data_IF_993527435274
#
_entry.id   IF_993527435274
#
_cell.length_a   1.000
_cell.length_b   1.000
_cell.length_c   1.000
_cell.angle_alpha   90.00
_cell.angle_beta   90.00
_cell.angle_gamma   90.00
#
_symmetry.space_group_name_H-M   'P 1'
#
loop_
_entity.id
_entity.type
_entity.pdbx_description
1 polymer ?
#
# COMPACT_ATOMS: atom_id res chain seq x y z
N UNK A 1 -15.87 11.86 -18.72
CA UNK A 1 -15.93 10.60 -17.76
C UNK A 1 -15.58 10.99 -16.23
N UNK A 2 -15.99 10.76 -15.53
CA UNK A 2 -16.10 10.66 -14.27
C UNK A 2 -14.46 11.00 -13.11
N UNK A 3 -13.90 12.10 -13.13
CA UNK A 3 -12.38 12.28 -12.90
C UNK A 3 -12.69 12.62 -10.96
N UNK A 4 -11.49 11.93 -10.37
CA UNK A 4 -11.50 12.84 -9.07
C UNK A 4 -10.04 12.83 -9.29
N UNK A 5 -9.80 14.43 -8.85
CA UNK A 5 -8.72 14.76 -8.37
C UNK A 5 -8.09 15.58 -7.54
N UNK A 6 -6.84 14.71 -6.98
CA UNK A 6 -6.09 14.74 -5.64
C UNK A 6 -5.35 16.14 -5.84
N UNK A 7 -5.43 17.11 -5.20
CA UNK A 7 -4.82 18.73 -5.61
C UNK A 7 -3.93 18.67 -4.60
N UNK A 8 -2.78 19.69 -4.88
CA UNK A 8 -2.19 20.05 -3.13
C UNK A 8 -1.36 19.69 -2.58
N UNK A 9 -1.36 18.04 -2.37
CA UNK A 9 -0.72 17.32 -1.89
C UNK A 9 0.86 17.43 -2.25
N UNK A 10 1.60 16.41 -1.61
CA UNK A 10 3.18 16.21 -1.80
C UNK A 10 3.41 14.59 -2.70
N UNK A 11 4.86 14.89 -3.70
CA UNK A 11 4.91 13.81 -3.92
C UNK A 11 6.62 13.15 -3.60
N UNK A 12 6.39 11.82 -3.45
CA UNK A 12 7.93 11.45 -2.92
C UNK A 12 9.32 11.93 -4.17
N UNK A 13 8.48 12.22 -5.27
CA UNK A 13 9.35 12.39 -6.43
C UNK A 13 9.15 14.06 -7.10
N UNK A 14 8.24 14.43 -6.27
CA UNK A 14 8.21 15.77 -6.48
C UNK A 14 8.92 16.82 -5.55
N UNK A 15 9.01 16.14 -4.25
CA UNK A 15 9.68 16.98 -2.75
C UNK A 15 8.58 18.04 -2.57
N UNK A 16 9.09 19.79 -2.69
CA UNK A 16 8.41 20.57 -1.88
C UNK A 16 7.04 21.01 -2.92
N UNK A 17 6.54 20.60 -4.26
CA UNK A 17 6.30 21.18 -5.36
C UNK A 17 4.77 20.28 -5.03
N UNK A 18 3.29 21.38 -4.94
CA UNK A 18 2.13 20.99 -4.70
C UNK A 18 1.87 20.00 -6.00
N UNK A 19 1.15 18.68 -5.47
CA UNK A 19 0.82 17.83 -6.81
C UNK A 19 -0.13 17.37 -6.93
N UNK A 20 -0.35 17.05 -8.17
CA UNK A 20 -2.16 16.51 -9.00
C UNK A 20 -1.92 15.43 -9.25
N UNK A 21 -2.58 14.50 -8.50
CA UNK A 21 -3.33 13.08 -9.12
C UNK A 21 -4.29 12.64 -9.56
N UNK A 22 -4.61 12.61 -10.70
CA UNK A 22 -6.07 12.08 -11.52
C UNK A 22 -6.29 10.96 -11.35
N UNK A 23 -7.55 10.55 -10.93
CA UNK A 23 -7.88 9.24 -11.20
C UNK A 23 -9.48 9.19 -12.39
N UNK A 24 -9.03 8.70 -12.64
CA UNK A 24 -10.36 8.50 -14.26
C UNK A 24 -10.81 7.31 -13.91
N UNK A 25 -12.16 7.51 -13.82
CA UNK A 25 -13.47 6.58 -13.06
C UNK A 25 -13.78 5.83 -14.48
N UNK A 26 -13.30 4.51 -14.76
CA UNK A 26 -13.85 3.76 -15.98
C UNK A 26 -15.35 2.97 -15.69
N UNK A 27 -15.85 3.62 -15.34
CA UNK A 27 -17.14 3.05 -15.05
C UNK A 27 -17.14 1.39 -14.00
N UNK A 28 -16.29 0.50 -14.33
CA UNK A 28 -15.80 -0.92 -14.58
C UNK A 28 -14.37 -0.99 -13.54
N UNK A 29 -14.25 -1.42 -11.76
CA UNK A 29 -12.73 -1.11 -11.61
C UNK A 29 -11.81 -2.05 -12.37
N UNK A 30 -10.58 -2.24 -12.69
CA UNK A 30 -9.78 -1.06 -11.82
C UNK A 30 -9.80 0.54 -12.63
N UNK A 31 -10.04 1.56 -11.85
CA UNK A 31 -9.72 3.22 -12.71
C UNK A 31 -8.23 3.23 -12.43
N UNK A 32 -7.89 3.68 -13.69
CA UNK A 32 -6.33 4.22 -13.40
C UNK A 32 -5.96 5.81 -13.32
N UNK A 33 -4.90 5.68 -12.78
CA UNK A 33 -3.69 6.87 -12.98
C UNK A 33 -4.19 7.76 -14.28
N UNK A 34 -4.61 9.16 -14.62
CA UNK A 34 -4.80 9.50 -15.65
C UNK A 34 -3.49 10.72 -15.83
N UNK A 35 -3.51 11.73 -14.46
CA UNK A 35 -2.07 12.21 -14.65
C UNK A 35 -1.27 12.36 -13.31
N UNK A 36 -0.53 12.82 -12.94
CA UNK A 36 0.34 12.59 -12.14
C UNK A 36 1.76 13.49 -12.25
N UNK A 37 2.21 14.79 -11.29
CA UNK A 37 2.35 15.75 -11.92
C UNK A 37 2.46 16.79 -10.69
N UNK A 38 2.97 17.98 -10.82
CA UNK A 38 2.96 19.45 -10.39
C UNK A 38 1.15 19.74 -10.51
N UNK A 39 0.68 20.17 -9.73
CA UNK A 39 -0.43 21.22 -10.12
C UNK A 39 -0.54 22.04 -11.17
N UNK A 40 0.32 22.81 -11.24
CA UNK A 40 1.05 23.82 -12.58
C UNK A 40 2.11 23.39 -13.64
N UNK A 41 1.97 22.13 -13.94
CA UNK A 41 2.33 21.50 -14.99
C UNK A 41 1.62 21.93 -16.32
N UNK A 42 2.37 21.54 -17.35
CA UNK A 42 1.76 22.19 -18.70
C UNK A 42 1.04 21.42 -18.81
N UNK A 43 0.76 20.06 -18.97
CA UNK A 43 -0.28 19.01 -19.03
C UNK A 43 -1.33 18.89 -17.85
N UNK A 44 -0.92 19.26 -16.79
CA UNK A 44 -2.14 19.28 -15.64
C UNK A 44 -3.71 19.69 -15.89
N UNK A 45 -4.03 19.18 -16.21
CA UNK A 45 -6.08 19.58 -15.68
C UNK A 45 -6.29 20.67 -14.62
N UNK A 46 -6.90 21.58 -15.54
CA UNK A 46 -7.47 22.76 -14.80
C UNK A 46 -8.53 22.49 -13.61
N UNK A 47 -7.57 22.06 -12.39
CA UNK A 47 -8.38 21.43 -11.07
C UNK A 47 -9.26 22.89 -10.97
N UNK A 48 -8.85 23.99 -11.07
CA UNK A 48 -9.78 25.29 -10.49
C UNK A 48 -10.91 25.87 -10.94
N UNK A 49 -11.03 25.12 -12.22
CA UNK A 49 -12.05 25.35 -13.36
C UNK A 49 -12.77 23.97 -14.06
N UNK A 50 -13.06 22.84 -13.46
CA UNK A 50 -13.36 21.40 -12.94
C UNK A 50 -14.58 21.62 -13.96
N UNK A 51 -14.71 20.14 -14.31
CA UNK A 51 -15.90 20.14 -14.96
C UNK A 51 -17.19 19.69 -13.88
N UNK A 52 -18.20 19.91 -14.65
CA UNK A 52 -19.54 19.21 -13.34
C UNK A 52 -19.42 18.20 -12.66
N UNK A 53 -18.84 17.29 -13.39
CA UNK A 53 -18.87 15.78 -13.42
C UNK A 53 -17.20 15.44 -12.85
N UNK A 54 -16.09 16.43 -12.67
CA UNK A 54 -15.31 16.04 -11.45
C UNK A 54 -15.26 16.61 -10.28
N UNK A 55 -14.79 15.32 -9.25
CA UNK A 55 -14.54 15.73 -7.72
C UNK A 55 -12.90 16.27 -7.33
N UNK A 56 -12.89 17.44 -6.88
CA UNK A 56 -11.60 18.10 -6.57
C UNK A 56 -11.64 17.89 -5.48
N UNK A 57 -10.48 17.05 -4.98
CA UNK A 57 -10.10 17.07 -3.33
C UNK A 57 -8.35 17.82 -2.99
N UNK A 58 -9.24 18.50 -2.31
CA UNK A 58 -7.35 19.54 -1.47
C UNK A 58 -6.99 18.59 -0.38
N UNK A 59 -5.59 18.09 -0.68
CA UNK A 59 -4.66 17.98 -0.06
C UNK A 59 -3.58 18.43 0.98
N UNK A 60 -3.43 19.63 0.80
CA UNK A 60 -2.93 20.59 1.27
C UNK A 60 -2.33 20.20 2.48
N UNK A 61 -1.03 19.33 3.28
CA UNK A 61 -0.67 18.77 4.22
C UNK A 61 -0.06 17.56 4.42
N UNK A 62 -1.37 17.05 3.07
CA UNK A 62 -0.69 15.33 3.10
C UNK A 62 -0.24 14.71 1.85
N UNK A 63 0.50 13.89 2.18
CA UNK A 63 1.59 12.86 1.42
C UNK A 63 0.59 12.10 1.08
N UNK A 64 1.27 11.87 -1.06
CA UNK A 64 0.32 10.97 -1.99
C UNK A 64 1.55 9.68 -1.74
N UNK A 65 1.05 8.51 -0.99
CA UNK A 65 1.94 7.15 -1.48
C UNK A 65 1.02 6.16 -2.19
N UNK A 66 1.63 5.40 -2.75
CA UNK A 66 1.08 4.02 -3.42
C UNK A 66 0.42 3.54 -2.11
N UNK A 67 -0.60 2.29 -2.41
CA UNK A 67 -0.88 1.42 -1.54
C UNK A 67 0.71 0.61 -0.74
N UNK A 68 -0.14 0.43 0.20
CA UNK A 68 1.33 -0.31 1.04
C UNK A 68 1.35 -1.93 0.34
N UNK A 69 2.46 -2.55 0.13
CA UNK A 69 2.78 -3.58 0.24
C UNK A 69 3.48 -4.01 0.80
N UNK A 70 3.05 -5.65 1.48
CA UNK A 70 3.59 -6.62 2.26
C UNK A 70 4.20 -7.76 1.44
N UNK A 71 5.48 -8.38 1.32
CA UNK A 71 5.57 -9.20 0.47
C UNK A 71 5.45 -10.70 1.07
N UNK A 72 4.75 -10.77 2.76
CA UNK A 72 4.31 -12.05 3.55
C UNK A 72 3.61 -11.48 4.74
N UNK A 73 2.69 -11.11 4.63
CA UNK A 73 1.33 -11.07 5.43
C UNK A 73 0.96 -12.40 6.05
N UNK A 74 0.89 -12.42 7.56
CA UNK A 74 0.52 -13.61 8.37
C UNK A 74 -1.43 -13.63 7.49
N UNK A 75 -1.64 -14.64 6.34
CA UNK A 75 -2.84 -15.07 5.91
C UNK A 75 -2.54 -16.35 5.82
N UNK A 76 -1.91 -17.24 6.31
CA UNK A 76 -1.44 -18.43 6.29
C UNK A 76 -2.03 -19.65 7.35
N UNK A 77 -2.35 -18.95 7.93
CA UNK A 77 -3.59 -19.71 9.04
C UNK A 77 -4.95 -20.64 8.47
N UNK A 78 -4.89 -20.79 7.38
CA UNK A 78 -5.79 -21.15 6.49
C UNK A 78 -5.41 -23.31 5.81
N UNK A 79 -6.14 -24.21 6.42
CA UNK A 79 -6.18 -25.32 5.90
C UNK A 79 -7.20 -25.97 5.32
N UNK A 80 -8.18 -25.48 5.26
CA UNK A 80 -9.51 -26.03 4.89
C UNK A 80 -10.26 -25.81 4.17
N UNK A 81 -11.81 -26.32 4.47
CA UNK A 81 -12.73 -26.47 3.44
C UNK A 81 -13.37 -24.82 3.31
N UNK A 82 -14.91 -24.76 2.29
CA UNK A 82 -15.17 -23.33 2.06
C UNK A 82 -15.39 -22.61 3.57
N UNK A 83 -15.99 -22.98 4.36
CA UNK A 83 -16.23 -22.26 5.73
C UNK A 83 -15.19 -21.48 6.45
N UNK A 84 -13.89 -22.04 6.26
CA UNK A 84 -12.38 -21.64 6.51
C UNK A 84 -11.84 -20.39 6.00
N UNK A 85 -12.37 -19.44 4.36
CA UNK A 85 -12.32 -18.67 3.91
C UNK A 85 -12.11 -16.84 4.61
N UNK A 86 -13.35 -16.99 5.39
CA UNK A 86 -14.19 -16.37 6.29
C UNK A 86 -13.41 -15.44 7.08
N UNK A 87 -11.97 -15.97 8.14
CA UNK A 87 -11.26 -15.22 8.48
C UNK A 87 -10.33 -14.60 8.14
N UNK A 88 -10.03 -15.31 6.70
CA UNK A 88 -9.01 -14.74 5.25
C UNK A 88 -9.63 -13.61 5.12
N UNK A 89 -10.75 -13.59 4.82
CA UNK A 89 -11.50 -12.24 4.17
C UNK A 89 -11.62 -11.38 4.98
N UNK A 90 -11.77 -11.78 6.50
CA UNK A 90 -11.68 -10.47 6.97
C UNK A 90 -9.87 -10.02 7.52
N UNK A 91 -9.14 -10.97 7.44
CA UNK A 91 -7.97 -10.48 7.38
C UNK A 91 -7.54 -9.25 6.56
N UNK A 92 -7.71 -9.92 5.40
CA UNK A 92 -7.64 -9.40 4.11
C UNK A 92 -8.29 -7.57 4.10
N UNK A 93 -9.58 -8.04 4.51
CA UNK A 93 -10.02 -6.42 4.95
C UNK A 93 -9.47 -5.19 5.13
N UNK A 94 -9.01 -5.74 6.70
CA UNK A 94 -8.32 -5.24 7.74
C UNK A 94 -6.40 -4.53 7.50
N UNK A 95 -6.29 -5.58 6.13
CA UNK A 95 -5.27 -5.23 5.56
C UNK A 95 -5.45 -3.83 4.62
N UNK A 96 -6.60 -3.58 3.64
CA UNK A 96 -7.11 -2.79 3.36
C UNK A 96 -7.44 -1.25 4.09
N UNK A 97 -8.07 -1.70 5.49
CA UNK A 97 -8.09 -0.51 6.51
C UNK A 97 -7.23 0.04 6.94
N UNK A 98 -6.41 -0.68 6.61
CA UNK A 98 -4.83 -0.15 7.26
C UNK A 98 -3.76 0.55 6.26
N UNK A 99 -4.32 0.87 4.66
CA UNK A 99 -3.74 0.93 3.77
C UNK A 99 -2.70 -0.13 2.82
N UNK A 100 -2.63 -0.98 3.21
CA UNK A 100 -2.04 -2.82 2.74
C UNK A 100 -2.98 -3.70 1.51
N UNK A 101 -2.59 -2.84 0.12
CA UNK A 101 -3.24 -2.87 -1.12
C UNK A 101 -2.74 -4.15 -1.56
N UNK A 102 -1.33 -4.71 -1.57
CA UNK A 102 -1.31 -5.66 -1.73
C UNK A 102 -0.22 -6.51 -1.03
N UNK A 103 -0.43 -7.88 -0.94
CA UNK A 103 0.28 -8.81 0.07
C UNK A 103 0.89 -9.37 -1.27
N UNK A 104 1.70 -10.22 -0.18
CA UNK A 104 2.68 -11.72 -0.47
C UNK A 104 1.87 -12.76 0.22
N UNK A 105 1.85 -14.10 -0.55
CA UNK A 105 1.12 -14.88 0.58
C UNK A 105 2.42 -16.55 0.10
N UNK A 106 2.55 -17.30 1.18
CA UNK A 106 3.34 -18.17 1.01
C UNK A 106 2.52 -19.97 0.72
N UNK A 107 2.08 -20.00 -0.08
CA UNK A 107 1.05 -21.35 0.06
C UNK A 107 0.50 -21.73 -1.75
N UNK A 108 0.51 -22.61 -2.05
CA UNK A 108 0.02 -23.66 -3.33
C UNK A 108 -1.02 -24.35 -3.32
N UNK A 109 -2.09 -23.56 -2.29
CA UNK A 109 -3.20 -24.14 -2.25
C UNK A 109 -4.57 -23.33 -2.84
N UNK A 110 -5.70 -24.34 -3.53
CA UNK A 110 -6.73 -23.95 -4.20
C UNK A 110 -7.67 -22.61 -3.55
N UNK A 111 -7.51 -22.88 -2.25
CA UNK A 111 -7.81 -21.43 -1.36
C UNK A 111 -7.09 -20.19 -2.18
N UNK A 112 -5.82 -20.16 -2.12
CA UNK A 112 -4.91 -19.11 -2.21
C UNK A 112 -5.18 -18.58 -4.01
N UNK A 113 -5.08 -20.04 -4.59
CA UNK A 113 -5.80 -19.60 -5.81
C UNK A 113 -6.66 -19.00 -6.16
N UNK A 114 -7.91 -19.06 -5.68
CA UNK A 114 -9.48 -18.62 -5.82
C UNK A 114 -9.37 -17.20 -5.04
N UNK A 115 -8.80 -17.17 -3.96
CA UNK A 115 -8.90 -15.78 -2.99
C UNK A 115 -7.87 -14.53 -4.69
N UNK A 116 -6.77 -15.20 -4.98
CA UNK A 116 -5.95 -14.64 -5.66
C UNK A 116 -6.99 -14.05 -6.83
N UNK A 117 -8.05 -15.28 -7.37
CA UNK A 117 -8.44 -14.67 -8.21
C UNK A 117 -9.53 -13.50 -8.42
N UNK A 118 -10.61 -14.08 -7.40
CA UNK A 118 -11.62 -13.06 -7.07
C UNK A 118 -11.06 -11.28 -6.43
N UNK A 119 -9.72 -11.64 -5.99
CA UNK A 119 -9.09 -10.29 -5.60
C UNK A 119 -8.47 -9.33 -6.80
N UNK A 120 -7.71 -10.22 -7.57
CA UNK A 120 -7.38 -9.53 -8.61
C UNK A 120 -8.63 -9.07 -9.81
N UNK A 121 -9.63 -9.99 -10.02
CA UNK A 121 -10.32 -9.96 -11.00
C UNK A 121 -11.68 -8.42 -10.45
N UNK A 122 -11.44 -7.81 -8.98
CA UNK A 122 -12.02 -7.17 -8.54
C UNK A 122 -13.64 -7.99 -8.05
N UNK A 123 -13.65 -9.50 -7.52
CA UNK A 123 -15.25 -9.54 -7.93
C UNK A 123 -15.50 -9.59 -6.26
N UNK A 124 -14.42 -9.33 -5.33
CA UNK A 124 -14.29 -9.29 -3.58
C UNK A 124 -13.20 -8.07 -3.61
N UNK A 125 -13.62 -7.38 -2.96
CA UNK A 125 -12.53 -6.40 -2.71
C UNK A 125 -12.07 -6.73 -1.27
N UNK A 126 -10.27 -7.33 -1.73
CA UNK A 126 -9.66 -7.62 -1.17
C UNK A 126 -8.06 -6.78 -1.60
N UNK A 127 -7.17 -6.88 -0.87
CA UNK A 127 -5.54 -6.71 -1.44
C UNK A 127 -5.77 -7.34 -2.84
N UNK A 128 -4.35 -6.68 -3.58
CA UNK A 128 -3.99 -7.97 -4.63
C UNK A 128 -3.43 -9.04 -4.01
N UNK A 129 -3.55 -9.94 -4.15
CA UNK A 129 -2.42 -11.17 -3.81
C UNK A 129 -1.51 -11.60 -4.81
N UNK A 130 -0.73 -11.82 -4.51
CA UNK A 130 0.34 -12.46 -5.38
C UNK A 130 1.14 -13.58 -4.81
N UNK A 131 1.66 -14.75 -5.64
CA UNK A 131 2.39 -15.72 -4.76
C UNK A 131 3.85 -15.02 -4.01
N UNK A 132 3.90 -15.28 -3.25
CA UNK A 132 5.98 -15.07 -2.69
C UNK A 132 6.74 -15.99 -2.60
N UNK A 133 7.59 -16.01 -3.37
CA UNK A 133 8.76 -17.15 -3.43
C UNK A 133 10.43 -16.40 -3.03
N UNK A 134 10.55 -16.75 -1.46
CA UNK A 134 11.63 -16.60 -1.41
C UNK A 134 13.14 -17.09 -1.62
N UNK A 135 12.58 -17.48 -2.52
CA UNK A 135 14.05 -17.91 -3.79
C UNK A 135 14.20 -17.21 -5.02
N UNK A 136 13.38 -16.51 -5.19
CA UNK A 136 13.63 -15.91 -6.41
C UNK A 136 14.03 -14.58 -6.48
N UNK A 137 14.69 -14.01 -4.98
CA UNK A 137 14.86 -12.71 -4.88
C UNK A 137 16.08 -12.05 -5.73
N UNK A 138 15.79 -11.18 -6.54
CA UNK A 138 16.77 -10.60 -7.33
C UNK A 138 18.04 -10.36 -6.54
N UNK A 139 19.40 -10.26 -6.72
CA UNK A 139 20.41 -10.33 -6.16
C UNK A 139 20.82 -8.66 -5.72
N UNK A 140 19.94 -7.32 -6.31
CA UNK A 140 19.75 -6.62 -5.75
C UNK A 140 19.42 -5.91 -4.95
N UNK A 141 18.18 -6.90 -4.12
CA UNK A 141 17.57 -6.69 -2.53
C UNK A 141 17.82 -7.28 -2.23
N UNK A 142 17.08 -6.66 -0.58
CA UNK A 142 17.56 -7.49 0.69
C UNK A 142 16.13 -7.39 1.36
N UNK A 143 15.58 -8.37 1.27
CA UNK A 143 14.38 -8.73 2.25
C UNK A 143 14.32 -8.85 3.55
N UNK A 144 13.82 -8.54 4.61
CA UNK A 144 14.16 -8.00 5.94
C UNK A 144 12.35 -8.57 6.50
N UNK A 145 12.88 -10.15 6.95
CA UNK A 145 11.78 -10.65 7.72
C UNK A 145 11.47 -10.50 8.82
N UNK A 146 10.04 -10.06 9.80
CA UNK A 146 9.58 -9.26 10.68
C UNK A 146 9.38 -8.26 11.18
N UNK A 147 8.62 -8.24 12.40
CA UNK A 147 8.65 -6.71 12.92
C UNK A 147 9.08 -7.04 14.20
N UNK A 148 10.21 -7.17 14.98
CA UNK A 148 10.38 -7.06 16.43
C UNK A 148 10.47 -5.75 17.44
N UNK A 149 10.02 -6.54 18.44
CA UNK A 149 9.50 -5.19 19.60
C UNK A 149 10.75 -4.74 20.21
N UNK A 150 10.52 -3.21 20.10
CA UNK A 150 11.84 -2.59 20.56
C UNK A 150 12.27 -3.25 21.99
N UNK A 151 13.72 -3.15 21.86
CA UNK A 151 15.16 -3.89 22.85
C UNK A 151 15.02 -4.98 23.19
N UNK A 152 14.24 -5.55 21.89
CA UNK A 152 14.28 -7.80 22.17
C UNK A 152 15.44 -7.50 21.66
N UNK A 153 16.27 -9.03 21.77
CA UNK A 153 17.54 -9.87 20.65
C UNK A 153 17.06 -9.66 19.10
N UNK A 154 15.78 -9.60 18.91
CA UNK A 154 15.38 -9.66 17.19
C UNK A 154 15.77 -8.50 16.81
N UNK A 155 15.37 -7.59 17.41
CA UNK A 155 15.65 -6.52 16.78
C UNK A 155 16.85 -5.60 16.87
N UNK A 156 17.95 -6.27 17.84
CA UNK A 156 19.38 -6.03 17.72
C UNK A 156 19.57 -7.01 16.23
N UNK A 157 19.42 -7.97 16.21
CA UNK A 157 20.04 -9.09 15.04
C UNK A 157 18.88 -8.54 13.29
N UNK A 158 17.74 -7.81 13.60
CA UNK A 158 17.45 -7.50 12.79
C UNK A 158 17.95 -6.05 11.70
N UNK A 159 18.31 -5.16 13.23
CA UNK A 159 19.26 -3.85 12.68
C UNK A 159 20.29 -4.51 12.03
N UNK A 160 21.21 -5.61 12.65
CA UNK A 160 22.28 -5.89 11.96
C UNK A 160 22.40 -6.54 10.51
N UNK A 161 21.00 -7.00 9.91
CA UNK A 161 21.22 -7.53 8.97
C UNK A 161 20.39 -6.29 8.40
N UNK A 162 19.83 -5.25 8.44
CA UNK A 162 19.57 -4.01 7.48
C UNK A 162 20.65 -2.81 7.43
N UNK A 163 22.09 -3.08 8.28
CA UNK A 163 23.18 -2.44 8.42
C UNK A 163 23.95 -3.10 7.28
N UNK A 164 23.98 -4.55 7.14
CA UNK A 164 24.89 -5.51 6.58
C UNK A 164 24.14 -5.09 5.15
N UNK A 165 23.34 -4.85 4.39
CA UNK A 165 22.53 -4.70 3.47
C UNK A 165 22.74 -3.35 2.87
N UNK A 166 22.70 -2.18 3.58
CA UNK A 166 23.03 -1.16 3.57
C UNK A 166 24.65 -0.85 2.82
N UNK A 167 25.03 -1.10 3.73
CA UNK A 167 26.60 -1.62 3.33
C UNK A 167 26.80 -2.39 1.67
N UNK A 168 25.82 -3.11 1.77
CA UNK A 168 26.23 -3.69 0.45
C UNK A 168 25.51 -3.38 -0.97
N UNK A 169 24.92 -2.16 -0.81
CA UNK A 169 24.29 -1.26 -1.67
C UNK A 169 22.98 -2.46 -1.54
N UNK A 170 22.10 -2.89 -1.30
CA UNK A 170 21.10 -3.61 -1.22
C UNK A 170 20.01 -2.91 -1.41
N UNK A 171 18.91 -2.63 -2.37
CA UNK A 171 17.44 -1.89 -1.70
C UNK A 171 16.99 -2.64 -0.61
N UNK A 172 15.93 -2.41 0.14
CA UNK A 172 14.97 -2.58 1.09
C UNK A 172 13.62 -3.19 0.59
N UNK A 173 13.10 -4.58 1.50
CA UNK A 173 11.82 -4.83 1.10
C UNK A 173 11.42 -5.52 2.57
N UNK A 174 10.40 -5.27 2.40
CA UNK A 174 9.90 -5.90 3.90
C UNK A 174 8.80 -6.88 3.85
N UNK A 175 8.85 -8.12 4.68
CA UNK A 175 8.05 -9.37 4.96
C UNK A 175 7.86 -9.28 6.25
N UNK A 176 6.36 -9.11 7.06
CA UNK A 176 6.09 -8.86 7.67
C UNK A 176 6.00 -10.39 8.60
N UNK A 177 5.53 -11.23 8.31
CA UNK A 177 5.08 -12.54 8.36
C UNK A 177 3.93 -12.16 9.88
N UNK A 178 3.77 -11.41 9.84
CA UNK A 178 2.54 -10.81 11.10
C UNK A 178 0.81 -10.65 10.58
N UNK A 179 0.22 -10.65 11.60
CA UNK A 179 -1.70 -10.00 10.69
C UNK A 179 -1.51 -8.91 10.54
N UNK A 180 -1.93 -8.30 9.88
CA UNK A 180 -2.23 -6.89 9.87
C UNK A 180 -2.96 -6.28 10.75
N UNK A 181 -3.63 -7.25 11.83
CA UNK A 181 -4.14 -6.57 13.41
C UNK A 181 -2.92 -6.13 14.03
N UNK A 182 -1.95 -6.33 14.33
CA UNK A 182 -1.21 -6.91 15.40
C UNK A 182 -0.65 -5.41 15.26
N UNK A 183 -0.02 -5.18 16.30
CA UNK A 183 0.82 -4.06 17.23
C UNK A 183 1.76 -4.06 17.61
N UNK A 184 2.71 -3.59 17.00
CA UNK A 184 4.16 -3.78 17.73
C UNK A 184 5.05 -2.06 17.73
N UNK A 185 5.22 -2.53 18.77
CA UNK A 185 6.12 -1.07 19.54
C UNK A 185 4.84 0.16 19.14
N UNK A 186 3.29 -0.02 19.45
CA UNK A 186 2.70 0.61 19.12
C UNK A 186 1.86 1.07 17.67
N UNK A 187 2.48 0.36 16.54
CA UNK A 187 2.42 0.84 15.34
C UNK A 187 1.71 -0.58 14.44
N UNK A 188 1.65 -0.73 13.05
CA UNK A 188 1.44 -1.67 12.67
C UNK A 188 2.72 -2.18 12.03
N UNK A 189 2.65 -3.91 11.94
CA UNK A 189 3.94 -4.36 11.71
C UNK A 189 4.64 -3.97 10.50
N UNK A 190 4.16 -3.54 9.44
CA UNK A 190 4.35 -2.95 8.12
C UNK A 190 5.54 -1.40 8.45
N UNK A 191 4.34 -0.69 9.51
CA UNK A 191 5.24 0.93 9.23
C UNK A 191 6.08 0.77 10.59
N UNK A 192 5.97 -0.76 11.46
CA UNK A 192 7.50 -1.18 12.56
C UNK A 192 8.63 -1.87 11.59
N UNK A 193 8.45 -2.65 10.58
CA UNK A 193 9.62 -2.62 9.34
C UNK A 193 10.15 -1.77 8.63
N UNK A 194 9.04 -0.68 8.13
CA UNK A 194 9.64 0.89 7.55
C UNK A 194 10.38 1.34 9.16
N UNK A 195 10.23 1.79 9.91
CA UNK A 195 11.20 2.53 10.85
C UNK A 195 12.42 1.49 11.32
N UNK A 196 12.46 0.53 11.27
CA UNK A 196 13.59 -0.62 11.65
C UNK A 196 14.56 -0.59 10.25
N UNK A 197 14.00 -0.10 8.88
CA UNK A 197 14.85 -0.20 8.22
C UNK A 197 15.44 0.90 7.98
N UNK A 198 14.63 2.16 8.35
CA UNK A 198 15.20 3.75 8.63
C UNK A 198 16.59 3.60 9.51
N UNK A 199 16.15 3.13 10.71
CA UNK A 199 16.99 3.16 12.22
C UNK A 199 18.12 2.20 12.15
N UNK A 200 17.66 1.01 10.81
CA UNK A 200 19.32 0.49 10.55
C UNK A 200 20.24 1.24 9.46
N UNK A 201 19.78 2.52 9.00
CA UNK A 201 20.87 3.18 8.28
C UNK A 201 20.25 3.87 6.94
N UNK A 202 19.01 3.28 6.30
CA UNK A 202 18.07 3.58 5.25
C UNK A 202 17.59 5.19 5.52
N UNK A 203 17.55 5.61 4.12
CA UNK A 203 16.91 6.76 4.01
C UNK A 203 15.05 6.67 4.40
N UNK A 204 14.54 7.79 4.80
CA UNK A 204 13.35 7.53 5.13
C UNK A 204 12.85 6.82 3.86
N UNK A 205 12.90 7.65 2.51
CA UNK A 205 11.86 7.40 1.47
C UNK A 205 12.25 5.99 0.66
N UNK A 206 13.29 5.72 1.30
CA UNK A 206 14.10 4.29 1.03
C UNK A 206 12.90 2.93 1.77
N UNK A 207 12.74 3.51 3.02
CA UNK A 207 12.01 2.77 3.68
C UNK A 207 10.49 2.72 3.70
N UNK A 208 10.37 4.02 2.72
CA UNK A 208 8.98 3.94 2.29
C UNK A 208 8.62 3.16 1.05
N UNK A 209 9.60 2.96 0.61
CA UNK A 209 9.92 2.32 -1.09
C UNK A 209 9.86 0.57 -0.19
N UNK A 210 10.64 0.28 0.95
CA UNK A 210 10.77 -0.88 0.84
C UNK A 210 9.39 -1.23 1.49
N UNK A 211 8.10 -0.80 1.39
CA UNK A 211 6.59 -1.48 1.92
C UNK A 211 5.67 -0.86 1.11
N UNK A 212 6.30 -0.69 -0.29
CA UNK A 212 5.41 0.11 -1.72
C UNK A 212 6.13 -0.71 -2.88
N UNK A 213 7.27 -0.08 -3.22
CA UNK A 213 7.37 -0.15 -5.28
C UNK A 213 8.54 -1.20 -5.14
N UNK A 214 9.42 -1.26 -4.23
CA UNK A 214 10.17 -2.60 -4.02
C UNK A 214 9.66 -4.26 -3.39
N UNK A 215 8.35 -3.69 -2.34
CA UNK A 215 7.89 -5.16 -2.69
C UNK A 215 6.83 -5.45 -3.62
N UNK A 216 5.93 -4.53 -4.61
CA UNK A 216 5.37 -4.59 -5.74
C UNK A 216 6.52 -5.21 -6.81
N UNK A 217 7.55 -5.25 -7.05
CA UNK A 217 8.53 -4.97 -7.92
C UNK A 217 8.40 -6.84 -7.31
N UNK A 218 9.10 -7.12 -6.53
CA UNK A 218 9.27 -8.27 -6.02
C UNK A 218 7.95 -9.66 -6.57
N UNK A 219 7.03 -9.02 -6.38
CA UNK A 219 5.95 -9.65 -6.17
C UNK A 219 5.38 -9.58 -7.60
N UNK A 220 6.67 -9.04 -8.43
CA UNK A 220 5.91 -9.06 -9.84
C UNK A 220 4.38 -8.20 -10.15
N UNK A 221 4.20 -7.13 -9.62
CA UNK A 221 2.96 -5.87 -9.52
C UNK A 221 3.38 -5.34 -10.21
N UNK A 222 4.41 -4.47 -10.33
CA UNK A 222 5.08 -3.11 -10.87
C UNK A 222 4.50 -2.91 -11.97
N UNK A 223 4.00 -3.39 -12.66
CA UNK A 223 3.18 -3.56 -14.01
C UNK A 223 1.81 -2.57 -13.97
N UNK A 224 1.22 -3.20 -12.22
CA UNK A 224 -0.36 -2.67 -12.26
C UNK A 224 -0.03 -1.58 -10.95
N UNK A 225 0.85 -2.16 -10.05
CA UNK A 225 0.74 -0.95 -8.35
C UNK A 225 2.14 -0.65 -8.09
N UNK A 226 2.21 -0.21 -7.16
CA UNK A 226 3.57 -0.10 -6.24
C UNK A 226 4.47 1.62 -6.33
N UNK A 227 3.61 2.10 -7.52
CA UNK A 227 3.98 3.40 -7.62
C UNK A 227 2.71 4.58 -8.45
N UNK A 228 3.18 5.59 -7.91
CA UNK A 228 2.13 6.35 -8.52
C UNK A 228 2.57 6.98 -9.80
N UNK A 229 2.51 6.02 -10.69
CA UNK A 229 2.51 6.46 -12.07
C UNK A 229 1.19 6.22 -12.99
N UNK A 230 0.80 7.52 -14.30
CA UNK A 230 -0.52 7.12 -15.42
C UNK A 230 -0.22 5.75 -15.50
N UNK A 231 -1.43 5.35 -15.84
CA UNK A 231 -1.48 3.97 -16.58
C UNK A 231 -1.37 2.91 -15.40
N UNK A 232 -0.93 3.07 -14.43
CA UNK A 232 -1.14 1.97 -13.73
C UNK A 232 -2.41 2.50 -12.05
N UNK A 233 -2.85 1.20 -11.96
CA UNK A 233 -3.84 1.10 -10.81
C UNK A 233 -4.07 2.08 -9.85
N UNK A 234 -4.78 2.51 -9.82
CA UNK A 234 -5.31 3.99 -9.09
C UNK A 234 -5.12 3.12 -7.69
N UNK A 235 -4.29 2.92 -6.70
CA UNK A 235 -4.36 2.54 -5.93
C UNK A 235 -3.20 3.68 -4.81
N UNK A 236 -4.11 4.06 -3.87
CA UNK A 236 -3.56 5.35 -3.22
C UNK A 236 -4.04 5.12 -1.64
N UNK A 237 -3.05 5.45 -0.80
CA UNK A 237 -2.71 6.19 0.29
C UNK A 237 -2.39 7.52 0.48
N UNK A 238 -3.07 8.05 1.39
CA UNK A 238 -3.04 9.50 1.42
C UNK A 238 -2.89 9.42 2.93
N UNK A 239 -1.74 10.09 3.38
CA UNK A 239 -1.27 10.51 4.95
C UNK A 239 -0.97 11.63 5.54
N UNK A 240 -0.34 12.13 6.76
CA UNK A 240 0.44 13.13 6.96
C UNK A 240 1.60 13.68 6.66
N UNK A 241 2.06 14.98 5.96
CA UNK A 241 3.44 14.87 5.25
C UNK A 241 4.06 14.75 6.36
N UNK A 242 3.95 15.00 7.82
CA UNK A 242 5.07 14.28 8.66
C UNK A 242 5.63 13.09 8.69
N UNK A 243 4.80 12.31 7.57
CA UNK A 243 5.35 10.44 7.52
C UNK A 243 6.99 11.14 6.48
N UNK A 244 7.32 12.40 6.26
CA UNK A 244 8.84 12.04 5.39
C UNK A 244 9.73 12.40 6.79
N UNK A 245 9.11 13.05 8.30
CA UNK A 245 9.66 13.24 9.60
C UNK A 245 9.78 12.25 10.19
N UNK A 246 9.28 11.50 10.79
CA UNK A 246 8.23 10.08 11.30
C UNK A 246 7.30 9.73 10.65
N UNK A 247 8.03 8.15 10.35
CA UNK A 247 7.75 7.21 9.69
C UNK A 247 6.29 6.33 10.41
N UNK A 248 6.28 6.54 11.47
CA UNK A 248 5.05 6.60 12.33
C UNK A 248 3.55 6.74 11.80
N UNK A 249 4.00 8.18 11.54
CA UNK A 249 2.84 8.98 10.99
C UNK A 249 1.68 8.27 9.94
N UNK A 250 2.93 7.27 9.07
CA UNK A 250 2.38 6.58 7.67
C UNK A 250 0.97 5.43 7.87
N UNK A 251 0.95 5.32 9.71
CA UNK A 251 -0.02 4.08 9.94
C UNK A 251 -1.40 5.46 10.25
N UNK A 252 -1.36 6.60 10.55
CA UNK A 252 -2.38 7.86 10.24
C UNK A 252 -2.94 8.22 8.75
N UNK A 253 -3.88 6.90 8.33
CA UNK A 253 -4.08 7.62 7.07
C UNK A 253 -5.37 8.16 7.00
N UNK A 254 -5.50 9.18 6.29
CA UNK A 254 -6.60 10.37 6.03
C UNK A 254 -7.07 10.00 4.53
N UNK A 255 -6.96 8.56 3.74
CA UNK A 255 -7.73 8.02 3.10
C UNK A 255 -7.29 6.95 2.38
N UNK A 256 -7.93 5.59 1.90
CA UNK A 256 -7.14 4.80 1.31
C UNK A 256 -8.21 4.16 0.24
N UNK A 257 -7.56 4.44 -0.98
CA UNK A 257 -8.29 3.47 -2.13
C UNK A 257 -7.79 2.62 -2.72
N UNK A 258 -8.39 1.46 -3.40
CA UNK A 258 -7.86 0.95 -4.35
C UNK A 258 -8.50 0.78 -5.87
N UNK A 259 -7.59 0.67 -6.43
CA UNK A 259 -8.32 0.56 -8.31
C UNK A 259 -9.22 1.89 -8.43
N UNK A 260 -8.67 2.86 -7.54
CA UNK A 260 -9.55 4.13 -7.78
C UNK A 260 -11.01 4.20 -7.32
N UNK A 261 -11.38 2.99 -6.52
CA UNK A 261 -12.52 2.81 -5.21
C UNK A 261 -11.88 3.09 -4.27
N UNK A 262 -12.87 4.12 -3.30
CA UNK A 262 -12.56 4.37 -1.69
C UNK A 262 -12.93 3.54 -0.85
N UNK A 263 -11.76 2.83 -0.10
CA UNK A 263 -12.19 1.80 0.56
C UNK A 263 -12.70 2.66 2.19
N UNK A 264 -12.28 4.13 2.43
CA UNK A 264 -12.72 4.70 3.32
C UNK A 264 -11.56 6.33 3.25
N UNK A 265 -12.25 6.99 4.05
CA UNK A 265 -11.94 7.84 4.07
C UNK A 265 -12.49 9.32 5.62
N UNK A 266 -10.79 9.98 6.21
CA UNK A 266 -11.58 11.01 7.17
C UNK A 266 -11.98 12.39 6.35
N UNK A 267 -11.55 12.69 4.98
CA UNK A 267 -11.99 13.42 4.40
C UNK A 267 -13.31 14.25 4.28
N UNK A 268 -13.72 15.55 5.03
CA UNK A 268 -14.59 15.74 4.76
C UNK A 268 -15.64 15.26 3.61
N UNK A 269 -14.95 15.62 2.21
CA UNK A 269 -15.41 15.75 0.79
C UNK A 269 -15.83 14.04 0.34
N UNK A 270 -15.44 12.83 0.87
CA UNK A 270 -15.64 12.16 0.52
C UNK A 270 -15.99 11.16 1.94
N UNK A 271 -17.06 11.13 2.47
CA UNK A 271 -17.18 10.02 3.58
C UNK A 271 -18.23 8.91 2.32
N UNK A 272 -18.31 9.01 1.28
CA UNK A 272 -18.36 7.54 0.60
C UNK A 272 -17.82 6.40 0.73
N UNK A 273 -18.22 5.37 1.73
CA UNK A 273 -17.66 4.25 1.63
C UNK A 273 -18.79 3.28 0.86
N UNK A 274 -18.07 3.03 -0.41
CA UNK A 274 -18.44 2.52 -1.36
C UNK A 274 -18.68 0.93 -1.55
N UNK A 275 -18.43 0.61 -0.64
CA UNK A 275 -17.95 -1.50 -0.77
C UNK A 275 -18.18 -1.93 0.25
N UNK A 276 -18.95 -2.90 0.18
CA UNK A 276 -19.09 -4.36 1.64
C UNK A 276 -17.92 -4.74 1.46
N UNK A 277 -16.90 -4.72 2.30
CA UNK A 277 -15.63 -5.60 2.40
C UNK A 277 -15.70 -7.19 2.69
N UNK A 278 -17.32 -7.31 2.85
CA UNK A 278 -17.38 -8.37 3.79
C UNK A 278 -17.92 -9.71 2.18
N UNK A 279 -17.62 -10.89 1.58
CA UNK A 279 -18.25 -12.26 0.89
C UNK A 279 -19.87 -11.94 0.96
N UNK A 280 -20.39 -11.97 -0.14
CA UNK A 280 -22.33 -12.16 -0.18
C UNK A 280 -22.38 -13.15 0.97
N UNK A 281 -23.41 -13.40 1.50
CA UNK A 281 -23.90 -13.58 2.82
C UNK A 281 -22.82 -13.29 4.38
N UNK A 282 -22.43 -12.39 4.42
CA UNK A 282 -21.83 -12.07 5.50
C UNK A 282 -22.49 -10.33 6.12
N UNK A 283 -23.46 -10.60 6.16
CA UNK A 283 -23.90 -9.25 7.19
C UNK A 283 -23.51 -8.86 8.65
#
# INVERSE_FOLDING_TARGET
MERTMLVNGRLLTLGQVPAMVVLNHAGNPPDLFGYIGACLGTNAPDWRNPLPEDTVLDLEGSLLLPGFCDLDIGLDSFSGECKEYYPAYRLAADALYRGVLSVGVRGDGAVLEALEGVANDYTLWAPQIARWNPDRIPSAYAVFYGAPEKGTREEAEYLQKVRRALRLGKMPAAATGKSPRDRVCGVSPLVRAAELIHQGGYGRVEAIRAITENNAFLLGLCHRTGYLKAGLEADVNVVPWEALEDLRQLQNLQMTARGGRLIWSHMKAMERIRFCVAAPGCE
#
